data_IF_617950600358
#
_entry.id   IF_617950600358
#
_cell.length_a   1.000
_cell.length_b   1.000
_cell.length_c   1.000
_cell.angle_alpha   90.00
_cell.angle_beta   90.00
_cell.angle_gamma   90.00
#
_symmetry.space_group_name_H-M   'P 1'
#
loop_
_entity.id
_entity.type
_entity.pdbx_description
1 polymer ?
#
# COMPACT_ATOMS: atom_id res chain seq x y z
N UNK A 1 -8.71 10.41 5.00
CA UNK A 1 -8.73 9.10 4.36
C UNK A 1 -8.30 7.98 4.93
N UNK A 2 -8.96 7.16 4.57
CA UNK A 2 -8.60 5.46 5.27
C UNK A 2 -7.66 4.60 4.43
N UNK A 3 -8.17 4.50 3.51
CA UNK A 3 -7.80 3.73 2.29
C UNK A 3 -7.38 4.51 1.14
N UNK A 4 -6.18 3.92 0.61
CA UNK A 4 -6.09 4.20 -0.94
C UNK A 4 -5.45 3.05 -1.59
N UNK A 5 -6.09 3.04 -2.73
CA UNK A 5 -5.53 1.99 -4.19
C UNK A 5 -4.79 2.50 -5.41
N UNK A 6 -3.92 1.88 -5.74
CA UNK A 6 -3.46 2.48 -6.99
C UNK A 6 -2.58 1.64 -7.44
N UNK A 7 -2.81 1.80 -9.18
CA UNK A 7 -1.70 0.73 -9.76
C UNK A 7 -1.13 2.02 -10.96
N UNK A 8 0.41 0.82 -11.71
CA UNK A 8 1.17 1.61 -12.85
C UNK A 8 2.24 2.36 -11.77
N UNK A 9 2.62 2.59 -10.71
CA UNK A 9 3.32 3.45 -9.73
C UNK A 9 4.56 2.26 -9.69
N UNK A 10 5.88 3.35 -10.04
CA UNK A 10 7.44 2.92 -9.77
C UNK A 10 8.01 3.19 -8.27
N UNK A 11 9.04 2.90 -7.56
CA UNK A 11 9.62 2.88 -6.64
C UNK A 11 9.69 4.34 -6.09
N UNK A 12 9.74 5.71 -7.04
CA UNK A 12 9.62 7.07 -6.94
C UNK A 12 8.55 7.63 -6.50
N UNK A 13 7.51 7.22 -7.06
CA UNK A 13 6.13 7.86 -6.85
C UNK A 13 5.65 7.12 -5.64
N UNK A 14 6.55 6.56 -5.04
CA UNK A 14 5.65 5.91 -3.41
C UNK A 14 6.17 6.05 -2.08
N UNK A 15 7.71 6.35 -2.37
CA UNK A 15 8.66 6.09 -1.08
C UNK A 15 8.40 7.34 -0.24
N UNK A 16 8.60 8.41 -0.82
CA UNK A 16 8.09 9.88 -0.24
C UNK A 16 6.68 9.66 0.73
N UNK A 17 5.58 8.94 0.23
CA UNK A 17 4.25 9.05 0.83
C UNK A 17 4.58 7.98 1.56
N UNK A 18 5.22 6.54 1.21
CA UNK A 18 5.45 5.51 2.38
C UNK A 18 6.36 5.93 3.88
N UNK A 19 6.65 6.84 4.07
CA UNK A 19 7.71 7.32 5.07
C UNK A 19 7.03 7.95 5.84
N UNK A 20 5.62 9.17 5.15
CA UNK A 20 5.04 9.33 5.61
C UNK A 20 3.64 8.92 6.55
N UNK A 21 2.72 7.78 5.75
CA UNK A 21 1.79 6.97 5.93
C UNK A 21 2.46 6.14 7.02
N UNK A 22 4.01 5.38 7.02
CA UNK A 22 4.16 4.73 8.26
C UNK A 22 4.51 5.70 9.40
N UNK A 23 5.27 6.67 9.26
CA UNK A 23 5.50 7.74 10.34
C UNK A 23 4.05 8.08 11.28
N UNK A 24 3.23 8.25 10.08
CA UNK A 24 1.51 8.52 10.97
C UNK A 24 1.16 7.17 11.61
N UNK A 25 1.42 6.11 11.57
CA UNK A 25 0.88 4.68 12.39
C UNK A 25 0.02 3.97 11.08
N UNK A 26 0.18 4.36 9.51
CA UNK A 26 -0.58 3.83 8.66
C UNK A 26 0.40 2.77 7.80
N UNK A 27 -0.33 1.97 6.93
CA UNK A 27 0.33 0.72 6.20
C UNK A 27 -0.25 1.02 5.29
N UNK A 28 1.43 0.29 4.15
CA UNK A 28 1.45 0.50 3.16
C UNK A 28 2.30 -0.74 2.35
N UNK A 29 1.34 -1.58 1.74
CA UNK A 29 1.84 -2.71 0.83
C UNK A 29 1.64 -2.39 -0.86
N UNK A 30 2.11 -3.82 -1.31
CA UNK A 30 1.37 -4.39 -2.65
C UNK A 30 0.10 -4.55 -2.32
N UNK A 31 -0.11 -5.24 -3.50
CA UNK A 31 -2.18 -5.52 -3.48
C UNK A 31 -1.77 -7.13 -2.89
N UNK A 32 -0.89 -7.91 -2.98
CA UNK A 32 -0.24 -9.08 -2.12
C UNK A 32 0.14 -9.13 -0.88
N UNK A 33 0.03 -8.23 -0.37
CA UNK A 33 0.72 -7.90 1.28
C UNK A 33 2.12 -7.80 1.77
N UNK A 34 2.60 -7.66 0.48
CA UNK A 34 4.59 -8.05 0.25
C UNK A 34 4.79 -6.12 0.32
N UNK A 35 6.35 -6.38 0.87
CA UNK A 35 6.48 -4.69 1.31
C UNK A 35 6.89 -4.23 -0.11
N UNK A 36 6.65 -2.89 -0.05
CA UNK A 36 7.25 -2.22 -1.43
C UNK A 36 8.36 -1.75 -1.29
N UNK A 37 9.38 -2.64 -2.29
CA UNK A 37 10.78 -2.69 -2.66
C UNK A 37 11.54 -2.11 -3.54
N UNK A 38 12.97 -1.81 -3.72
CA UNK A 38 13.43 -0.75 -4.85
C UNK A 38 13.26 -1.32 -6.22
N UNK A 39 12.71 -2.62 -5.87
CA UNK A 39 12.24 -3.35 -7.21
C UNK A 39 11.65 -3.67 -7.58
N UNK A 40 10.40 -3.39 -6.90
CA UNK A 40 9.06 -3.29 -7.33
C UNK A 40 8.38 -2.49 -8.04
N UNK A 41 7.06 -2.74 -8.59
CA UNK A 41 6.38 -1.53 -9.62
C UNK A 41 5.02 -2.16 -9.55
N UNK A 42 4.29 -1.18 -9.41
CA UNK A 42 3.16 -2.20 -10.26
C UNK A 42 2.04 -1.50 -9.03
N UNK A 43 1.40 -2.24 -8.08
CA UNK A 43 -0.07 -2.09 -7.75
C UNK A 43 0.28 -1.91 -6.32
N UNK A 44 -0.19 -0.80 -5.52
CA UNK A 44 0.04 -0.35 -4.31
C UNK A 44 -1.35 -0.46 -3.42
N UNK A 45 -1.29 -0.53 -2.13
CA UNK A 45 -2.17 -0.33 -1.08
C UNK A 45 -2.34 0.48 -0.11
N UNK A 46 -2.23 1.22 0.45
CA UNK A 46 -2.28 2.08 1.75
C UNK A 46 -3.71 2.28 2.51
N UNK A 47 -3.09 2.03 3.90
CA UNK A 47 -4.43 2.35 4.42
C UNK A 47 -4.22 2.95 6.12
N UNK A 48 -4.62 3.59 6.95
CA UNK A 48 -4.67 3.93 7.86
C UNK A 48 -4.34 3.44 9.12
N UNK A 49 -4.32 1.58 8.98
CA UNK A 49 -3.78 0.70 10.06
C UNK A 49 -4.14 -0.61 9.83
N UNK A 50 -3.66 -1.42 10.42
CA UNK A 50 -3.43 -3.06 10.11
C UNK A 50 -5.09 -3.15 9.55
N UNK A 51 -5.69 -3.09 10.04
CA UNK A 51 -7.28 -3.70 10.86
C UNK A 51 -7.81 -3.63 9.57
N UNK A 52 -7.69 -2.20 8.73
CA UNK A 52 -8.77 -2.00 7.47
C UNK A 52 -7.75 -2.47 6.28
N UNK A 53 -6.31 -2.22 6.11
CA UNK A 53 -5.46 -2.82 5.01
C UNK A 53 -5.83 -4.59 4.97
N UNK A 54 -6.20 -4.99 5.87
CA UNK A 54 -5.85 -6.52 6.06
C UNK A 54 -7.72 -6.93 5.35
N UNK A 55 -8.60 -6.26 5.32
CA UNK A 55 -9.68 -6.16 4.71
C UNK A 55 -9.99 -5.84 3.63
N UNK A 56 -8.61 -4.75 3.39
CA UNK A 56 -8.95 -4.45 1.83
C UNK A 56 -8.09 -5.56 1.00
N UNK A 57 -6.89 -6.22 1.41
CA UNK A 57 -6.18 -7.31 1.16
C UNK A 57 -7.19 -8.46 0.24
N UNK A 58 -7.91 -8.57 1.54
CA UNK A 58 -8.80 -10.19 1.16
C UNK A 58 -10.01 -9.68 0.66
N UNK A 59 -10.22 -8.08 -0.08
CA UNK A 59 -11.19 -7.96 -1.17
C UNK A 59 -10.35 -7.99 -2.32
N UNK A 60 -9.03 -7.26 -2.42
CA UNK A 60 -8.51 -7.24 -4.19
C UNK A 60 -7.51 -8.50 -4.13
N UNK A 61 -7.68 -9.72 -3.57
CA UNK A 61 -7.66 -10.66 -3.69
C UNK A 61 -8.54 -11.99 -4.40
N UNK A 62 -9.76 -10.94 -4.68
CA UNK A 62 -11.09 -11.71 -5.78
C UNK A 62 -10.99 -10.67 -6.98
N UNK A 63 -9.95 -9.91 -7.55
CA UNK A 63 -9.80 -8.89 -8.37
C UNK A 63 -8.70 -9.58 -9.29
#
# INVERSE_FOLDING_TARGET
>A
TDLAVDAGLDPFDIFACAAVIEGAGGVITDWDGAPITLSWSGRVLASGGQGLHEKALAFLSKV
#
